data_IF_894205693327
#
_entry.id   IF_894205693327
#
_cell.length_a   1.000
_cell.length_b   1.000
_cell.length_c   1.000
_cell.angle_alpha   90.00
_cell.angle_beta   90.00
_cell.angle_gamma   90.00
#
_symmetry.space_group_name_H-M   'P 1'
#
loop_
_entity.id
_entity.type
_entity.pdbx_description
1 polymer ?
#
# COMPACT_ATOMS: atom_id res chain seq x y z
N UNK A 1 34.49 -1.43 -42.55
CA UNK A 1 33.81 -0.25 -44.26
C UNK A 1 32.14 -1.09 -44.71
N UNK A 2 31.13 0.05 -44.18
CA UNK A 2 31.51 1.12 -45.62
C UNK A 2 30.22 0.24 -46.81
N UNK A 3 29.57 0.64 -47.14
CA UNK A 3 28.51 1.55 -47.70
C UNK A 3 27.00 1.00 -47.67
N UNK A 4 25.74 1.26 -47.78
CA UNK A 4 25.79 2.41 -49.12
C UNK A 4 24.17 3.19 -48.77
N UNK A 5 24.44 4.55 -48.28
CA UNK A 5 23.14 5.12 -48.45
C UNK A 5 23.05 5.55 -49.81
N UNK A 6 21.33 5.27 -50.73
CA UNK A 6 21.30 6.62 -51.66
C UNK A 6 19.82 7.25 -51.70
N UNK A 7 19.75 8.78 -51.51
CA UNK A 7 18.45 9.25 -51.59
C UNK A 7 18.36 9.46 -53.42
N UNK A 8 16.69 10.03 -53.44
CA UNK A 8 16.24 10.49 -54.50
C UNK A 8 14.85 10.58 -54.32
N UNK A 9 14.26 11.64 -53.71
CA UNK A 9 14.12 12.65 -53.80
C UNK A 9 14.08 13.13 -55.76
N UNK A 10 12.58 13.08 -56.03
CA UNK A 10 12.10 14.38 -56.63
C UNK A 10 10.05 14.02 -57.19
N UNK A 11 10.08 15.49 -56.46
CA UNK A 11 8.89 16.12 -57.71
C UNK A 11 7.98 15.64 -58.51
N UNK A 12 6.45 15.85 -58.93
CA UNK A 12 6.06 17.15 -58.33
C UNK A 12 4.47 17.16 -59.05
N UNK A 13 3.80 18.09 -58.67
CA UNK A 13 2.82 18.36 -59.31
C UNK A 13 1.85 17.26 -60.02
N UNK A 14 0.00 17.85 -60.77
CA UNK A 14 -0.70 18.50 -60.16
C UNK A 14 -1.78 17.85 -60.81
N UNK A 15 -2.96 18.53 -60.43
CA UNK A 15 -3.89 18.87 -61.19
C UNK A 15 -5.06 17.95 -61.11
N UNK A 16 -6.62 18.08 -61.30
CA UNK A 16 -7.57 17.66 -61.86
C UNK A 16 -8.74 16.36 -60.98
N UNK A 17 -9.47 17.07 -60.43
CA UNK A 17 -10.73 17.52 -61.13
C UNK A 17 -11.69 16.23 -60.56
N UNK A 18 -12.82 16.27 -59.64
CA UNK A 18 -14.29 15.99 -59.75
C UNK A 18 -14.72 14.86 -60.14
N UNK A 19 -15.09 13.57 -59.65
CA UNK A 19 -16.19 13.01 -59.75
C UNK A 19 -16.65 12.11 -58.21
N UNK A 20 -17.90 13.28 -58.29
CA UNK A 20 -19.03 12.80 -57.35
C UNK A 20 -19.32 11.30 -56.74
N UNK A 21 -19.48 11.32 -55.17
CA UNK A 21 -19.65 10.32 -54.81
C UNK A 21 -20.60 10.59 -53.41
N UNK A 22 -21.69 10.61 -53.02
CA UNK A 22 -22.83 11.11 -52.20
C UNK A 22 -22.56 9.79 -51.11
N UNK A 23 -22.49 9.78 -50.00
CA UNK A 23 -23.18 8.57 -49.24
C UNK A 23 -22.69 9.47 -47.80
N UNK A 24 -23.86 9.29 -46.99
CA UNK A 24 -24.53 9.75 -45.96
C UNK A 24 -23.98 9.47 -44.57
N UNK A 25 -22.64 9.86 -44.40
CA UNK A 25 -22.06 9.84 -43.09
C UNK A 25 -22.57 10.59 -41.95
N UNK A 26 -23.45 9.24 -41.27
CA UNK A 26 -23.93 9.46 -40.44
C UNK A 26 -23.02 10.28 -39.00
N UNK A 27 -24.00 11.61 -38.87
CA UNK A 27 -23.74 12.10 -37.67
C UNK A 27 -24.01 11.66 -36.34
N UNK A 28 -23.21 10.61 -35.67
CA UNK A 28 -23.42 10.67 -34.07
C UNK A 28 -23.08 11.58 -33.71
N UNK A 29 -23.91 12.65 -33.14
CA UNK A 29 -23.90 13.51 -32.35
C UNK A 29 -23.89 12.75 -30.62
N UNK A 30 -22.19 12.09 -30.43
CA UNK A 30 -22.28 12.30 -28.99
C UNK A 30 -22.85 12.83 -27.92
N UNK A 31 -23.64 13.21 -27.43
CA UNK A 31 -24.46 13.56 -26.07
C UNK A 31 -23.89 13.04 -25.41
N UNK A 32 -22.85 13.75 -24.30
CA UNK A 32 -22.28 13.50 -23.61
C UNK A 32 -23.62 12.98 -21.84
N UNK A 33 -24.04 12.14 -21.71
CA UNK A 33 -24.68 11.64 -20.57
C UNK A 33 -24.46 11.96 -19.59
N UNK A 34 -24.99 12.92 -18.14
CA UNK A 34 -24.16 13.02 -17.35
C UNK A 34 -24.53 11.93 -16.46
N UNK A 35 -23.57 10.68 -16.21
CA UNK A 35 -23.27 9.72 -15.69
C UNK A 35 -23.46 10.35 -14.10
N UNK A 36 -24.91 9.26 -13.48
CA UNK A 36 -25.20 9.31 -12.23
C UNK A 36 -23.84 9.31 -11.41
N UNK A 37 -23.51 10.36 -10.55
CA UNK A 37 -22.50 10.52 -9.83
C UNK A 37 -23.15 9.51 -8.57
N UNK A 38 -22.90 7.86 -8.39
CA UNK A 38 -23.06 7.25 -7.79
C UNK A 38 -22.00 8.00 -6.49
N UNK A 39 -22.74 8.55 -5.08
CA UNK A 39 -22.28 9.13 -3.71
C UNK A 39 -20.96 8.08 -3.41
N UNK A 40 -19.94 8.04 -3.88
CA UNK A 40 -18.30 7.42 -3.42
C UNK A 40 -18.70 8.35 -1.57
N UNK A 41 -18.99 6.86 -0.96
CA UNK A 41 -19.28 7.09 0.43
C UNK A 41 -17.32 7.66 0.66
N UNK A 42 -17.44 8.51 1.04
CA UNK A 42 -15.94 9.01 1.91
C UNK A 42 -15.79 8.08 2.70
N UNK A 43 -14.28 7.43 2.96
CA UNK A 43 -13.56 6.68 3.68
C UNK A 43 -13.51 6.72 5.02
N UNK A 44 -14.11 5.91 6.03
CA UNK A 44 -14.06 6.68 7.22
C UNK A 44 -12.52 7.45 7.33
N UNK A 45 -13.03 8.28 7.94
CA UNK A 45 -11.97 9.41 8.41
C UNK A 45 -11.12 8.56 9.42
N UNK A 46 -9.88 8.23 9.79
CA UNK A 46 -8.96 7.32 10.46
C UNK A 46 -9.08 9.03 11.86
N UNK A 47 -8.90 10.44 11.20
CA UNK A 47 -8.81 11.35 12.49
C UNK A 47 -10.46 11.83 13.06
N UNK A 48 -11.28 11.02 12.87
CA UNK A 48 -12.68 10.50 13.59
C UNK A 48 -12.85 9.59 14.92
N UNK A 49 -11.87 9.12 15.01
CA UNK A 49 -12.07 8.15 16.12
C UNK A 49 -11.31 8.77 17.14
N UNK A 50 -11.80 8.62 18.20
CA UNK A 50 -11.14 9.97 19.65
C UNK A 50 -10.45 8.97 19.83
N UNK A 51 -8.76 9.45 19.82
CA UNK A 51 -7.91 8.89 20.80
C UNK A 51 -8.25 9.13 22.22
N UNK A 52 -8.34 7.77 23.22
CA UNK A 52 -8.96 7.28 24.34
C UNK A 52 -7.39 7.10 25.19
N UNK A 53 -6.75 7.83 25.77
CA UNK A 53 -5.32 7.09 26.19
C UNK A 53 -5.61 6.04 27.40
N UNK A 54 -4.48 5.30 27.60
CA UNK A 54 -4.86 3.68 28.24
C UNK A 54 -4.99 4.38 29.89
N UNK A 55 -5.30 3.80 30.48
CA UNK A 55 -5.53 3.90 31.96
C UNK A 55 -4.72 2.72 32.74
N UNK A 56 -3.29 2.77 34.03
CA UNK A 56 -3.26 1.70 34.68
C UNK A 56 -3.93 1.40 36.23
N UNK A 57 -3.84 0.23 35.97
CA UNK A 57 -4.71 -0.44 37.45
C UNK A 57 -3.78 -1.18 37.99
N UNK A 58 -4.13 -1.51 39.22
CA UNK A 58 -3.02 -2.79 39.48
C UNK A 58 -4.01 -4.46 39.62
N UNK A 59 -3.95 -5.58 38.67
CA UNK A 59 -4.19 -6.56 38.66
C UNK A 59 -3.95 -7.41 39.64
N UNK A 60 -2.68 -7.40 39.33
CA UNK A 60 -1.82 -8.01 40.46
C UNK A 60 -0.30 -8.44 40.75
N UNK A 61 -0.24 -9.00 41.84
CA UNK A 61 1.55 -9.00 41.76
C UNK A 61 1.84 -10.27 41.65
N UNK A 62 2.79 -10.30 41.72
CA UNK A 62 3.96 -11.68 41.27
C UNK A 62 4.97 -12.03 41.78
N UNK A 63 4.95 -12.47 42.64
CA UNK A 63 6.54 -12.96 43.55
C UNK A 63 7.10 -14.28 43.05
N UNK A 64 8.18 -14.22 42.23
CA UNK A 64 8.86 -15.64 41.63
C UNK A 64 9.76 -15.73 42.29
N UNK A 65 10.16 -17.16 42.23
CA UNK A 65 11.37 -17.56 42.89
C UNK A 65 12.26 -18.12 41.88
N UNK A 66 13.61 -17.83 41.76
CA UNK A 66 14.33 -17.32 40.19
C UNK A 66 15.53 -19.08 40.88
N UNK A 67 15.62 -20.04 40.38
CA UNK A 67 16.63 -20.58 40.36
C UNK A 67 18.08 -19.72 39.88
N UNK A 68 18.99 -20.67 39.82
CA UNK A 68 20.38 -20.03 39.44
C UNK A 68 20.66 -19.51 38.04
N UNK A 69 21.34 -18.65 37.53
CA UNK A 69 21.57 -18.15 36.43
C UNK A 69 22.47 -19.23 34.94
N UNK A 70 21.62 -19.58 34.35
CA UNK A 70 22.44 -20.42 33.39
C UNK A 70 22.88 -19.62 32.41
N UNK A 71 24.18 -19.69 32.36
CA UNK A 71 25.48 -19.05 31.06
C UNK A 71 25.02 -19.75 30.03
N UNK A 72 24.78 -19.42 28.85
CA UNK A 72 24.22 -19.49 27.02
C UNK A 72 25.87 -19.33 26.33
N UNK A 73 26.44 -18.76 27.17
CA UNK A 73 27.48 -18.32 25.74
C UNK A 73 27.39 -16.67 25.13
N UNK A 74 28.29 -16.46 24.30
CA UNK A 74 28.28 -14.94 24.14
C UNK A 74 28.03 -15.08 22.68
N UNK A 75 27.23 -14.41 22.49
CA UNK A 75 26.61 -13.94 20.51
C UNK A 75 27.36 -12.48 20.35
N UNK A 76 26.71 -12.12 19.08
CA UNK A 76 27.46 -10.80 18.28
C UNK A 76 26.71 -9.68 18.93
N UNK A 77 26.05 -9.58 19.78
CA UNK A 77 25.14 -8.91 20.50
C UNK A 77 25.21 -8.77 22.32
N UNK A 78 26.36 -9.87 22.80
CA UNK A 78 26.47 -10.20 23.84
C UNK A 78 26.16 -11.14 24.63
N UNK A 79 26.14 -11.08 25.85
CA UNK A 79 25.70 -12.58 26.79
C UNK A 79 24.51 -13.03 26.44
N UNK A 80 24.43 -14.09 26.91
CA UNK A 80 22.83 -15.18 26.38
C UNK A 80 22.73 -15.50 27.62
N UNK A 81 21.67 -15.74 28.39
CA UNK A 81 21.45 -16.16 30.15
C UNK A 81 19.91 -16.49 30.20
N UNK A 82 19.77 -17.46 30.36
CA UNK A 82 18.57 -18.04 31.36
C UNK A 82 18.46 -17.95 32.67
N UNK A 83 17.40 -17.65 33.31
CA UNK A 83 17.14 -17.13 34.59
C UNK A 83 16.07 -18.41 35.07
N UNK A 84 15.81 -19.57 35.29
CA UNK A 84 14.55 -19.93 35.12
C UNK A 84 13.92 -19.69 36.32
N UNK A 85 12.28 -19.33 36.32
CA UNK A 85 11.49 -19.04 37.34
C UNK A 85 10.84 -21.00 37.43
N UNK A 86 11.24 -21.12 39.15
CA UNK A 86 10.45 -22.51 39.53
C UNK A 86 9.56 -22.59 39.92
N UNK A 87 8.96 -21.09 40.42
CA UNK A 87 7.62 -21.13 41.25
C UNK A 87 7.28 -19.39 41.38
N UNK A 88 6.24 -19.29 42.88
CA UNK A 88 5.96 -18.36 43.32
C UNK A 88 4.60 -18.16 43.32
N UNK A 89 4.47 -16.53 43.81
CA UNK A 89 2.92 -16.39 44.28
C UNK A 89 2.11 -15.18 43.71
N UNK A 90 0.91 -15.55 43.45
CA UNK A 90 0.23 -14.23 42.70
C UNK A 90 -0.63 -14.03 44.10
N UNK A 91 -0.74 -12.80 43.45
CA UNK A 91 -1.71 -11.59 45.40
C UNK A 91 -2.21 -10.79 44.00
N UNK A 92 -4.07 -10.50 44.22
CA UNK A 92 -4.19 -9.28 44.16
C UNK A 92 -6.14 -9.43 44.07
N UNK A 93 -6.44 -8.18 43.86
CA UNK A 93 -7.78 -7.80 43.98
C UNK A 93 -9.13 -8.51 43.44
N UNK A 94 -8.62 -8.74 42.24
CA UNK A 94 -9.69 -9.97 41.53
C UNK A 94 -8.96 -11.60 40.92
N UNK A 95 -7.62 -12.11 41.79
CA UNK A 95 -7.28 -13.31 41.85
C UNK A 95 -8.03 -14.31 42.75
#
# INVERSE_FOLDING_TARGET
MTNTTIRALARSAAIGAALVAAALATGCTAVAQPRPETAQAAAPNPASIPVVLPRTELVYEAIAELAPTLELGVGPLGERRMVPITGGSFQGPRL
#
